data_IF_051840881460
#
_entry.id   IF_051840881460
#
_cell.length_a   1.000
_cell.length_b   1.000
_cell.length_c   1.000
_cell.angle_alpha   90.00
_cell.angle_beta   90.00
_cell.angle_gamma   90.00
#
_symmetry.space_group_name_H-M   'P 1'
#
loop_
_entity.id
_entity.type
_entity.pdbx_description
1 polymer ?
#
# COMPACT_ATOMS: atom_id res chain seq x y z
N UNK A 1 7.69 -26.05 -10.46
CA UNK A 1 9.45 -25.95 -10.62
C UNK A 1 9.95 -26.96 -9.33
N UNK A 2 11.19 -27.86 -9.67
CA UNK A 2 12.05 -28.85 -8.77
C UNK A 2 12.71 -28.40 -8.07
N UNK A 3 12.55 -28.17 -6.53
CA UNK A 3 13.50 -27.90 -5.56
C UNK A 3 15.24 -27.62 -6.05
N UNK A 4 15.76 -28.80 -6.92
CA UNK A 4 17.16 -29.31 -7.12
C UNK A 4 17.41 -28.46 -8.54
N UNK A 5 16.28 -28.19 -9.17
CA UNK A 5 16.58 -27.30 -10.29
C UNK A 5 16.88 -25.75 -9.95
N UNK A 6 15.85 -25.76 -9.02
CA UNK A 6 15.56 -23.75 -8.74
C UNK A 6 17.30 -23.86 -7.56
N UNK A 7 17.45 -24.06 -6.99
CA UNK A 7 18.95 -24.27 -6.40
C UNK A 7 19.68 -24.10 -7.46
N UNK A 8 20.47 -25.09 -8.39
CA UNK A 8 20.99 -24.90 -9.40
C UNK A 8 21.29 -24.16 -9.97
N UNK A 9 19.64 -23.50 -10.37
CA UNK A 9 19.60 -22.23 -11.47
C UNK A 9 20.28 -20.98 -10.45
N UNK A 10 19.91 -20.89 -9.13
CA UNK A 10 20.57 -19.91 -8.09
C UNK A 10 21.85 -19.90 -8.14
N UNK A 11 22.87 -21.05 -8.26
CA UNK A 11 24.10 -21.02 -7.81
C UNK A 11 24.83 -20.78 -9.48
N UNK A 12 24.09 -20.78 -10.24
CA UNK A 12 24.35 -20.16 -11.71
C UNK A 12 24.65 -18.87 -11.65
N UNK A 13 23.06 -18.21 -11.42
CA UNK A 13 22.77 -17.10 -10.94
C UNK A 13 23.88 -16.01 -9.89
N UNK A 14 23.99 -16.43 -8.42
CA UNK A 14 24.91 -16.08 -7.62
C UNK A 14 26.56 -15.94 -8.50
N UNK A 15 27.06 -17.02 -8.96
CA UNK A 15 28.23 -17.06 -9.31
C UNK A 15 28.40 -15.53 -10.49
N UNK A 16 27.35 -15.71 -11.56
CA UNK A 16 27.28 -14.32 -12.46
C UNK A 16 26.90 -12.87 -11.90
N UNK A 17 26.31 -13.20 -10.75
CA UNK A 17 26.27 -11.75 -10.16
C UNK A 17 27.53 -11.58 -9.33
N UNK A 18 28.36 -12.26 -8.97
CA UNK A 18 29.63 -12.31 -8.17
C UNK A 18 30.73 -11.44 -8.81
N UNK A 19 30.40 -11.70 -10.22
CA UNK A 19 31.52 -11.20 -11.27
C UNK A 19 31.65 -9.71 -11.38
N UNK A 20 30.40 -9.03 -11.04
CA UNK A 20 29.55 -7.84 -11.04
C UNK A 20 29.51 -7.04 -9.81
N UNK A 21 30.22 -7.59 -8.49
CA UNK A 21 30.19 -7.19 -7.22
C UNK A 21 28.78 -7.47 -6.66
N UNK A 22 27.85 -8.26 -7.16
CA UNK A 22 26.79 -7.75 -6.17
C UNK A 22 26.56 -9.54 -5.76
N UNK A 23 26.27 -8.95 -4.68
CA UNK A 23 25.58 -9.98 -3.47
C UNK A 23 24.33 -10.73 -3.19
N UNK A 24 24.19 -11.92 -4.16
CA UNK A 24 22.47 -12.41 -4.09
C UNK A 24 21.90 -12.61 -2.78
N UNK A 25 22.80 -12.89 -1.41
CA UNK A 25 23.01 -13.62 -0.25
C UNK A 25 21.96 -12.06 0.44
N UNK A 26 22.74 -11.66 0.03
CA UNK A 26 22.50 -9.82 1.05
C UNK A 26 21.39 -9.44 -0.01
N UNK A 27 21.61 -9.40 -1.42
CA UNK A 27 20.11 -8.77 -1.80
C UNK A 27 18.81 -9.67 -1.02
N UNK A 28 18.75 -11.07 -0.99
CA UNK A 28 17.93 -11.78 -0.36
C UNK A 28 17.14 -11.60 0.90
N UNK A 29 17.89 -11.70 1.83
CA UNK A 29 18.63 -11.16 3.49
C UNK A 29 17.76 -9.58 3.39
N UNK A 30 18.10 -8.53 2.41
CA UNK A 30 17.42 -7.62 2.62
C UNK A 30 16.04 -7.73 2.12
N UNK A 31 15.71 -8.30 0.91
CA UNK A 31 14.30 -8.78 0.39
C UNK A 31 13.25 -9.15 1.65
N UNK A 32 13.99 -10.05 2.85
CA UNK A 32 13.01 -10.60 3.53
C UNK A 32 12.83 -9.58 4.76
N UNK A 33 13.46 -8.46 4.68
CA UNK A 33 13.13 -7.67 5.80
C UNK A 33 11.98 -6.52 5.20
N UNK A 34 11.62 -6.43 3.99
CA UNK A 34 10.61 -5.45 3.34
C UNK A 34 9.40 -6.52 3.90
N UNK A 35 8.71 -5.61 4.86
CA UNK A 35 7.37 -6.49 5.39
C UNK A 35 6.30 -5.05 4.36
N UNK A 36 5.46 -6.05 3.29
CA UNK A 36 4.70 -5.35 2.46
C UNK A 36 3.17 -5.76 3.31
N UNK A 37 2.48 -4.44 3.27
CA UNK A 37 1.35 -4.14 3.58
C UNK A 37 0.36 -4.48 2.67
N UNK A 38 -0.65 -6.03 2.94
CA UNK A 38 -1.81 -6.45 1.82
C UNK A 38 -2.75 -5.24 2.39
N UNK A 39 -3.73 -5.09 1.58
CA UNK A 39 -4.75 -4.12 1.32
C UNK A 39 -5.88 -4.74 1.67
N UNK A 40 -7.33 -4.98 2.36
CA UNK A 40 -8.14 -6.03 2.86
C UNK A 40 -8.88 -5.89 1.80
N UNK A 41 -9.72 -4.88 1.52
CA UNK A 41 -10.11 -4.21 0.32
C UNK A 41 -10.33 -4.43 -1.19
N UNK A 42 -8.88 -5.55 -1.43
CA UNK A 42 -9.15 -5.81 -2.50
C UNK A 42 -10.01 -7.88 -2.47
N UNK A 43 -10.76 -7.91 -1.78
CA UNK A 43 -11.12 -8.88 -1.50
C UNK A 43 -12.68 -8.67 -1.96
N UNK A 44 -13.27 -7.50 -1.09
CA UNK A 44 -14.37 -7.37 -1.26
C UNK A 44 -15.39 -5.75 -1.95
N UNK A 45 -14.00 -5.29 -2.87
CA UNK A 45 -14.27 -3.80 -3.13
C UNK A 45 -14.73 -3.03 -2.21
N UNK A 46 -14.06 -2.79 -1.29
CA UNK A 46 -14.04 -1.52 -0.31
C UNK A 46 -15.48 -1.60 0.08
N UNK A 47 -16.19 -2.76 0.61
CA UNK A 47 -17.58 -2.35 0.63
C UNK A 47 -17.60 -2.97 2.60
N UNK A 48 -16.65 -3.51 3.30
CA UNK A 48 -16.65 -3.53 4.76
C UNK A 48 -17.87 -3.84 4.96
N UNK A 49 -17.89 -4.16 6.60
CA UNK A 49 -18.94 -4.41 7.29
C UNK A 49 -20.00 -3.87 7.73
N UNK A 50 -19.90 -2.71 7.68
CA UNK A 50 -20.40 -1.78 8.18
C UNK A 50 -21.70 -1.56 8.27
N UNK A 51 -21.90 -1.27 6.75
CA UNK A 51 -22.97 -1.46 5.47
C UNK A 51 -23.28 -1.99 4.17
N UNK A 52 -22.81 -3.60 4.32
CA UNK A 52 -22.26 -4.63 3.42
C UNK A 52 -23.60 -4.29 2.29
N UNK A 53 -24.49 -3.83 2.23
CA UNK A 53 -25.59 -2.91 0.66
C UNK A 53 -25.69 -1.70 0.45
N UNK A 54 -24.72 -0.82 1.49
CA UNK A 54 -24.24 0.35 0.98
C UNK A 54 -23.64 0.87 -0.64
N UNK A 55 -23.73 1.88 -0.63
CA UNK A 55 -23.20 2.61 -2.26
C UNK A 55 -21.77 3.27 -1.96
N UNK A 56 -21.03 2.67 -2.86
CA UNK A 56 -19.48 3.44 -2.43
C UNK A 56 -19.90 4.80 -2.70
N UNK A 57 -19.05 5.95 -2.12
CA UNK A 57 -19.20 7.17 -2.45
C UNK A 57 -17.78 7.87 -2.73
N UNK A 58 -17.81 8.94 -2.55
CA UNK A 58 -16.63 9.99 -2.08
C UNK A 58 -15.20 9.52 -3.88
N UNK A 59 -16.10 9.22 -4.67
CA UNK A 59 -14.95 8.75 -5.98
C UNK A 59 -14.46 7.25 -5.91
N UNK A 60 -14.84 6.51 -4.87
CA UNK A 60 -14.53 5.06 -4.43
C UNK A 60 -15.30 4.11 -5.37
N UNK A 61 -14.81 3.44 -6.41
CA UNK A 61 -15.08 2.41 -7.30
C UNK A 61 -14.13 1.33 -7.82
N UNK A 62 -14.62 0.17 -7.49
CA UNK A 62 -13.44 -1.11 -8.16
C UNK A 62 -13.74 -1.77 -9.56
N UNK A 63 -12.59 -1.68 -10.09
CA UNK A 63 -12.35 -1.65 -11.87
C UNK A 63 -12.69 -3.02 -11.54
N UNK A 64 -13.97 -3.34 -12.39
CA UNK A 64 -14.30 -4.71 -13.07
C UNK A 64 -15.81 -5.04 -11.83
N UNK A 65 -16.09 -6.12 -12.32
CA UNK A 65 -16.52 -7.13 -11.64
C UNK A 65 -16.40 -8.73 -11.70
N UNK A 66 -15.44 -8.82 -11.29
CA UNK A 66 -15.08 -10.05 -11.29
C UNK A 66 -15.88 -10.94 -10.00
N UNK A 67 -16.58 -12.49 -9.67
CA UNK A 67 -17.04 -13.25 -9.06
C UNK A 67 -16.16 -13.43 -7.95
N UNK A 68 -16.93 -14.01 -6.92
CA UNK A 68 -16.33 -14.76 -6.05
C UNK A 68 -16.01 -13.07 -4.47
N UNK A 69 -16.38 -12.44 -4.86
CA UNK A 69 -16.05 -11.23 -3.36
C UNK A 69 -16.12 -11.58 -2.19
N UNK A 70 -15.92 -11.63 -1.54
CA UNK A 70 -16.05 -11.65 0.22
C UNK A 70 -17.13 -10.69 0.52
N UNK A 71 -17.73 -11.52 1.55
CA UNK A 71 -19.24 -11.52 2.05
C UNK A 71 -19.16 -11.01 3.30
N UNK A 72 -18.00 -11.40 4.02
CA UNK A 72 -17.77 -11.18 5.77
C UNK A 72 -16.81 -11.29 5.51
N UNK A 73 -15.93 -10.94 7.12
CA UNK A 73 -14.96 -11.77 7.82
C UNK A 73 -14.30 -12.31 7.65
N UNK A 74 -14.70 -13.86 8.02
CA UNK A 74 -14.11 -14.57 7.89
C UNK A 74 -13.94 -15.36 6.16
N UNK A 75 -14.87 -15.12 5.42
CA UNK A 75 -13.95 -14.92 3.62
C UNK A 75 -13.01 -13.61 3.26
N UNK A 76 -13.39 -13.05 3.97
CA UNK A 76 -11.64 -11.93 3.47
C UNK A 76 -10.64 -12.81 4.77
N UNK A 77 -10.28 -13.02 5.51
CA UNK A 77 -9.72 -13.59 6.16
C UNK A 77 -9.21 -14.74 5.49
N UNK A 78 -9.75 -15.43 5.19
CA UNK A 78 -9.59 -16.86 4.15
C UNK A 78 -8.74 -16.68 3.09
N UNK A 79 -9.21 -15.68 2.10
CA UNK A 79 -8.89 -15.05 0.79
C UNK A 79 -7.42 -14.74 1.47
N UNK A 80 -7.28 -13.88 2.03
CA UNK A 80 -5.56 -13.25 2.74
C UNK A 80 -4.95 -14.14 3.28
N UNK A 81 -5.65 -15.46 3.88
CA UNK A 81 -4.53 -16.61 4.31
C UNK A 81 -4.22 -17.33 2.54
N UNK A 82 -5.31 -17.38 1.83
CA UNK A 82 -4.78 -18.33 0.81
C UNK A 82 -3.68 -16.92 -0.18
N UNK A 83 -4.16 -15.62 -0.50
CA UNK A 83 -3.04 -14.76 -0.39
C UNK A 83 -1.90 -15.12 -0.26
N UNK A 84 -1.32 -15.19 1.29
CA UNK A 84 -0.31 -15.21 1.82
C UNK A 84 0.61 -16.40 1.59
N UNK A 85 0.40 -17.68 1.74
CA UNK A 85 0.67 -18.57 1.15
C UNK A 85 1.23 -18.67 -0.90
N UNK A 86 0.76 -17.72 -1.44
CA UNK A 86 1.35 -17.63 -2.38
C UNK A 86 1.88 -16.90 -2.23
N UNK A 87 2.52 -15.93 -1.56
CA UNK A 87 3.59 -14.96 -1.89
C UNK A 87 4.56 -14.97 -0.20
N UNK A 88 6.10 -14.64 -0.99
CA UNK A 88 7.08 -14.94 -0.42
C UNK A 88 7.00 -13.93 0.46
N UNK A 89 7.87 -14.21 1.67
CA UNK A 89 8.33 -12.81 2.47
C UNK A 89 7.51 -12.45 3.95
N UNK A 90 7.61 -11.57 4.51
CA UNK A 90 6.81 -10.97 5.25
C UNK A 90 5.44 -9.58 5.00
N UNK A 91 4.56 -10.37 5.76
CA UNK A 91 3.17 -9.45 5.23
C UNK A 91 2.50 -8.71 7.02
N UNK A 92 2.08 -7.10 6.67
CA UNK A 92 1.09 -6.64 7.09
C UNK A 92 -0.29 -6.58 6.27
N UNK A 93 -1.03 -6.31 7.26
CA UNK A 93 -2.51 -5.96 6.63
C UNK A 93 -2.88 -4.77 7.17
N UNK A 94 -3.23 -3.89 5.86
CA UNK A 94 -4.12 -2.82 6.33
C UNK A 94 -5.15 -2.70 5.88
N UNK A 95 -6.24 -2.25 7.05
CA UNK A 95 -7.60 -2.31 7.55
C UNK A 95 -8.20 -0.78 7.40
N UNK A 96 -8.98 -0.26 6.50
CA UNK A 96 -10.20 0.24 6.99
C UNK A 96 -10.99 0.09 8.44
N UNK A 97 -11.68 1.53 8.66
CA UNK A 97 -12.38 1.16 9.96
C UNK A 97 -14.07 0.86 9.47
N UNK A 98 -14.30 0.55 8.28
CA UNK A 98 -15.10 -0.07 8.09
C UNK A 98 -15.29 -2.03 8.22
N UNK A 99 -14.44 -2.08 8.41
CA UNK A 99 -13.99 -3.77 8.40
C UNK A 99 -14.04 -3.96 9.77
N UNK A 100 -14.80 -3.47 11.11
CA UNK A 100 -14.89 -3.70 12.68
C UNK A 100 -15.74 -5.19 12.13
N UNK A 101 -15.40 -6.02 13.36
CA UNK A 101 -16.13 -6.86 13.88
C UNK A 101 -17.57 -6.36 14.68
N UNK A 102 -18.42 -5.57 14.19
CA UNK A 102 -19.39 -5.42 15.00
C UNK A 102 -20.30 -6.21 15.58
N UNK A 103 -20.36 -7.52 15.29
CA UNK A 103 -21.22 -8.53 15.88
C UNK A 103 -22.70 -8.83 15.42
N UNK A 104 -22.47 -7.69 14.19
CA UNK A 104 -24.70 -8.05 14.00
C UNK A 104 -25.18 -6.66 14.82
N UNK A 105 -23.97 -5.80 15.54
CA UNK A 105 -24.79 -4.58 16.21
C UNK A 105 -23.82 -3.14 15.16
N UNK A 106 -25.01 -2.65 14.83
CA UNK A 106 -24.85 -1.12 14.86
C UNK A 106 -23.78 -0.12 14.86
N UNK A 107 -22.78 0.26 15.04
CA UNK A 107 -22.11 1.05 15.38
C UNK A 107 -21.90 2.01 14.50
N UNK A 108 -21.88 3.51 15.02
CA UNK A 108 -21.41 4.86 13.59
C UNK A 108 -19.92 5.18 14.36
N UNK A 109 -19.21 5.35 13.05
CA UNK A 109 -17.89 6.01 13.05
C UNK A 109 -17.26 6.65 14.02
N UNK A 110 -17.80 7.27 14.61
CA UNK A 110 -17.78 8.12 15.94
C UNK A 110 -17.94 6.94 16.93
N UNK A 111 -18.03 6.18 16.70
CA UNK A 111 -17.93 5.16 18.05
C UNK A 111 -17.34 4.06 18.12
N UNK A 112 -16.26 3.63 17.08
CA UNK A 112 -15.68 2.40 16.39
C UNK A 112 -14.55 2.36 18.05
N UNK A 113 -14.28 1.17 18.65
CA UNK A 113 -13.27 1.22 19.47
C UNK A 113 -12.54 0.08 18.40
N UNK A 114 -11.23 -0.28 19.80
CA UNK A 114 -10.02 -1.14 19.43
C UNK A 114 -10.89 -2.24 19.61
N UNK A 115 -12.41 -2.35 20.59
CA UNK A 115 -12.93 -4.03 20.73
C UNK A 115 -13.25 -4.65 19.53
N UNK A 116 -14.21 -3.59 18.76
CA UNK A 116 -14.44 -3.92 17.56
C UNK A 116 -13.13 -4.35 16.38
N UNK A 117 -11.87 -4.39 16.91
CA UNK A 117 -11.06 -4.79 16.20
C UNK A 117 -10.18 -5.77 16.49
N UNK A 118 -10.61 -5.99 17.92
CA UNK A 118 -10.03 -7.28 18.54
C UNK A 118 -9.36 -8.90 17.98
N UNK A 119 -10.56 -8.96 17.37
CA UNK A 119 -10.27 -10.36 16.40
C UNK A 119 -9.65 -10.82 15.48
N UNK A 120 -9.49 -9.26 14.66
CA UNK A 120 -8.69 -9.07 13.63
C UNK A 120 -6.90 -9.10 14.58
N UNK A 121 -6.80 -8.15 15.43
CA UNK A 121 -5.16 -8.65 16.33
C UNK A 121 -4.92 -10.25 16.73
N UNK A 122 -6.05 -10.83 16.97
CA UNK A 122 -6.04 -11.92 17.23
C UNK A 122 -5.59 -12.96 16.05
N UNK A 123 -6.43 -12.75 15.17
CA UNK A 123 -6.01 -13.37 13.42
C UNK A 123 -4.39 -12.96 13.46
N UNK A 124 -4.43 -11.81 13.37
CA UNK A 124 -3.15 -11.49 12.93
C UNK A 124 -1.95 -12.05 13.40
N UNK A 125 -2.50 -12.04 15.14
CA UNK A 125 -1.08 -12.34 15.48
C UNK A 125 -0.68 -14.57 15.34
N UNK A 126 -2.18 -14.78 15.02
CA UNK A 126 -2.38 -16.27 14.77
C UNK A 126 -1.63 -16.71 13.63
N UNK A 127 -1.68 -15.53 12.57
CA UNK A 127 -1.00 -15.60 11.05
C UNK A 127 0.30 -15.14 11.26
N UNK A 128 1.11 -14.69 11.88
CA UNK A 128 2.22 -14.07 12.36
C UNK A 128 2.21 -12.42 10.87
N UNK A 129 1.29 -12.23 11.26
CA UNK A 129 1.31 -10.77 10.41
C UNK A 129 1.36 -9.77 11.45
N UNK A 130 1.28 -8.63 10.70
CA UNK A 130 0.98 -7.17 11.64
C UNK A 130 -0.35 -6.21 10.98
N UNK A 131 -0.89 -5.93 11.61
CA UNK A 131 -1.80 -4.55 11.03
C UNK A 131 -1.16 -3.33 10.75
N UNK A 132 -2.22 -2.73 9.85
CA UNK A 132 -2.17 -1.20 9.56
C UNK A 132 -3.59 -0.41 9.46
N UNK A 133 -3.49 0.96 9.47
CA UNK A 133 -5.26 0.93 9.29
C UNK A 133 -5.73 2.40 9.08
N UNK A 134 -6.49 2.40 7.91
CA UNK A 134 -7.06 3.74 7.47
C UNK A 134 -8.79 4.15 8.41
N UNK A 135 -8.53 5.43 8.60
CA UNK A 135 -9.62 6.43 9.12
C UNK A 135 -10.54 6.11 7.79
N UNK A 136 -11.85 6.35 7.91
CA UNK A 136 -13.22 6.07 6.35
C UNK A 136 -13.98 7.41 6.18
N UNK A 137 -13.57 8.40 5.83
CA UNK A 137 -14.23 9.17 5.54
C UNK A 137 -15.31 9.03 4.24
N UNK A 138 -15.68 8.03 3.47
CA UNK A 138 -16.26 7.99 1.96
C UNK A 138 -17.34 7.26 3.04
N UNK A 139 -18.53 6.90 1.92
CA UNK A 139 -19.69 5.96 1.83
C UNK A 139 -20.27 5.90 3.17
N UNK A 140 -20.62 6.91 3.84
CA UNK A 140 -21.50 7.66 4.87
C UNK A 140 -22.25 8.76 5.04
N UNK A 141 -23.42 8.71 5.08
CA UNK A 141 -24.64 9.89 4.61
C UNK A 141 -24.01 11.37 5.76
N UNK A 142 -23.22 11.30 6.42
CA UNK A 142 -22.22 12.53 6.82
C UNK A 142 -21.31 12.81 5.53
N UNK A 143 -20.60 12.13 5.00
CA UNK A 143 -19.61 12.22 4.18
C UNK A 143 -19.87 13.95 2.93
N UNK A 144 -21.12 13.66 2.36
CA UNK A 144 -21.17 14.50 1.27
C UNK A 144 -19.99 14.63 0.49
N UNK A 145 -20.01 16.36 0.18
CA UNK A 145 -18.27 16.79 -0.73
C UNK A 145 -17.28 16.93 0.44
N UNK A 146 -17.89 17.26 1.64
CA UNK A 146 -16.27 17.32 2.37
C UNK A 146 -16.82 17.01 3.62
N UNK A 147 -15.91 16.23 4.21
CA UNK A 147 -15.55 15.24 5.57
C UNK A 147 -14.73 16.54 6.78
N UNK A 148 -13.75 16.24 6.97
CA UNK A 148 -12.63 17.37 7.96
C UNK A 148 -12.45 18.33 7.57
N UNK A 149 -12.89 19.20 6.15
CA UNK A 149 -12.67 20.47 5.97
C UNK A 149 -13.99 21.37 5.49
N UNK A 150 -15.37 20.34 6.46
CA UNK A 150 -17.05 20.46 6.16
C UNK A 150 -17.09 22.06 6.80
N UNK A 151 -17.76 22.92 6.52
CA UNK A 151 -18.01 24.30 7.18
C UNK A 151 -19.34 24.25 8.37
N UNK A 152 -19.99 23.25 8.41
CA UNK A 152 -20.57 22.73 8.97
C UNK A 152 -19.67 21.93 10.55
N UNK A 153 -19.49 22.89 11.70
CA UNK A 153 -18.99 22.18 12.97
C UNK A 153 -18.98 20.84 13.35
N UNK A 154 -20.66 20.70 12.97
CA UNK A 154 -20.68 19.32 13.91
C UNK A 154 -20.60 18.18 12.96
N UNK A 155 -20.33 18.35 11.89
CA UNK A 155 -20.09 16.93 10.83
C UNK A 155 -18.56 17.42 10.94
N UNK A 156 -18.14 18.23 11.21
CA UNK A 156 -15.98 18.06 11.27
C UNK A 156 -15.97 17.58 12.83
N UNK A 157 -16.60 17.98 14.00
CA UNK A 157 -16.02 17.17 14.82
C UNK A 157 -16.84 15.53 14.86
N UNK A 158 -17.62 15.31 14.09
CA UNK A 158 -18.57 13.75 13.46
C UNK A 158 -16.86 13.35 13.40
N UNK A 159 -16.42 13.96 12.26
CA UNK A 159 -15.15 13.39 11.67
C UNK A 159 -14.18 13.54 12.31
N UNK A 160 -13.41 14.09 13.07
CA UNK A 160 -12.77 14.35 14.27
C UNK A 160 -12.65 13.92 15.13
N UNK A 161 -13.34 12.58 15.35
CA UNK A 161 -13.77 11.97 16.49
C UNK A 161 -13.75 10.67 16.06
N UNK A 162 -13.94 10.29 14.79
CA UNK A 162 -14.09 9.00 13.69
C UNK A 162 -12.42 9.08 13.89
N UNK A 163 -11.68 10.21 13.55
CA UNK A 163 -10.41 9.72 13.14
C UNK A 163 -9.65 9.51 14.09
N UNK A 164 -9.61 10.65 15.38
CA UNK A 164 -8.89 10.26 16.79
C UNK A 164 -9.19 8.36 17.14
N UNK A 165 -10.25 8.49 16.68
CA UNK A 165 -10.65 7.01 17.42
C UNK A 165 -10.21 5.55 16.65
N UNK A 166 -9.79 5.97 15.34
CA UNK A 166 -9.01 5.33 14.26
C UNK A 166 -7.58 4.84 14.57
N UNK A 167 -6.99 6.12 15.20
CA UNK A 167 -5.58 6.47 15.23
C UNK A 167 -5.70 5.78 17.37
N UNK A 168 -6.60 5.78 17.83
CA UNK A 168 -6.46 4.77 19.21
C UNK A 168 -6.53 3.31 18.48
N UNK A 169 -6.98 2.81 17.76
CA UNK A 169 -7.45 1.06 17.20
C UNK A 169 -5.93 1.21 17.03
N UNK A 170 -5.26 1.61 15.86
CA UNK A 170 -4.24 1.70 15.35
C UNK A 170 -3.43 1.60 16.51
N UNK A 171 -2.92 2.39 17.20
CA UNK A 171 -2.28 2.41 18.14
C UNK A 171 -2.44 0.79 19.35
N UNK A 172 -3.81 0.45 19.60
CA UNK A 172 -3.83 -0.65 20.14
C UNK A 172 -3.45 -1.97 19.35
N UNK A 173 -3.38 -2.20 17.84
CA UNK A 173 -3.03 -3.17 17.10
C UNK A 173 -1.73 -3.19 17.07
N UNK A 174 -0.69 -1.90 17.12
CA UNK A 174 0.57 -1.83 17.47
C UNK A 174 1.20 -2.25 18.76
N UNK A 175 0.57 -1.67 19.82
CA UNK A 175 0.92 -2.21 21.21
C UNK A 175 0.84 -3.87 21.20
N UNK A 176 -0.44 -4.37 20.72
CA UNK A 176 -0.45 -5.58 20.91
C UNK A 176 0.30 -6.81 19.73
N UNK A 177 0.83 -6.04 18.77
CA UNK A 177 1.32 -6.70 17.89
C UNK A 177 2.55 -6.49 17.76
N UNK A 178 3.61 -6.08 18.99
CA UNK A 178 4.82 -5.28 19.15
C UNK A 178 5.51 -4.40 18.03
N UNK A 179 4.46 -4.27 16.92
CA UNK A 179 4.98 -3.07 15.93
C UNK A 179 4.23 -2.27 15.63
N UNK A 180 4.95 -0.95 15.60
CA UNK A 180 4.06 0.39 15.11
C UNK A 180 3.02 -0.04 13.61
N UNK A 181 2.14 0.30 14.23
CA UNK A 181 1.12 0.40 13.01
C UNK A 181 1.16 1.46 12.20
N UNK A 182 1.09 1.11 10.65
CA UNK A 182 0.60 2.58 9.95
C UNK A 182 -0.41 3.20 9.93
N UNK A 183 -0.82 3.99 10.07
CA UNK A 183 -2.40 4.84 10.20
C UNK A 183 -2.47 6.30 9.03
N UNK A 184 -3.32 5.65 7.72
CA UNK A 184 -3.41 6.58 6.77
C UNK A 184 -4.49 8.01 7.27
N UNK A 185 -4.48 8.43 6.77
CA UNK A 185 -5.54 9.39 6.55
C UNK A 185 -5.49 9.92 5.42
N UNK A 186 -6.91 9.64 4.48
CA UNK A 186 -6.99 10.41 3.00
C UNK A 186 -8.69 10.53 3.48
N UNK A 187 -8.81 11.89 2.82
CA UNK A 187 -10.16 12.42 2.48
C UNK A 187 -10.67 12.93 1.45
N UNK A 188 -11.67 12.44 1.19
CA UNK A 188 -12.50 12.53 -0.28
C UNK A 188 -12.87 14.07 -0.51
N UNK A 189 -12.47 15.45 0.22
CA UNK A 189 -13.01 16.41 0.49
C UNK A 189 -12.10 17.23 -0.95
N UNK A 190 -13.09 17.95 -1.44
CA UNK A 190 -13.30 18.98 -3.24
C UNK A 190 -14.63 19.29 -3.84
N UNK A 191 -14.87 19.93 -4.64
CA UNK A 191 -15.39 19.75 -5.09
C UNK A 191 -15.30 20.06 -6.87
N UNK A 192 -16.73 19.16 -7.66
CA UNK A 192 -16.90 19.10 -8.96
C UNK A 192 -16.34 20.96 -10.04
N UNK A 193 -16.67 21.65 -9.46
CA UNK A 193 -17.08 23.25 -10.02
C UNK A 193 -15.94 23.95 -9.02
N UNK A 194 -16.25 25.39 -9.59
CA UNK A 194 -15.60 26.23 -9.44
C UNK A 194 -15.02 26.83 -7.60
N UNK A 195 -14.67 26.38 -6.80
CA UNK A 195 -14.58 26.93 -5.55
C UNK A 195 -13.53 28.22 -5.58
N UNK A 196 -14.58 29.28 -4.97
CA UNK A 196 -13.96 30.09 -5.04
C UNK A 196 -13.06 30.60 -3.70
N UNK A 197 -13.76 30.03 -2.60
CA UNK A 197 -12.87 30.09 -0.77
C UNK A 197 -12.29 28.99 -0.51
N UNK A 198 -11.33 28.25 -1.45
CA UNK A 198 -10.22 27.35 -1.39
C UNK A 198 -9.68 27.64 0.20
N UNK A 199 -8.77 28.62 -0.10
CA UNK A 199 -7.81 28.99 1.27
C UNK A 199 -9.12 28.57 2.85
N UNK A 200 -9.80 28.68 2.69
CA UNK A 200 -11.28 28.46 4.11
C UNK A 200 -11.17 27.23 4.09
N UNK A 201 -11.50 26.31 2.99
CA UNK A 201 -11.86 24.89 3.16
C UNK A 201 -10.59 23.96 3.57
N UNK A 202 -9.43 24.79 3.16
CA UNK A 202 -7.74 24.23 3.99
C UNK A 202 -7.29 24.60 5.38
N UNK A 203 -8.08 25.63 5.78
CA UNK A 203 -8.02 26.13 6.95
C UNK A 203 -9.27 25.08 7.83
N UNK A 204 -9.88 25.07 7.58
CA UNK A 204 -11.03 24.25 8.31
C UNK A 204 -10.12 22.49 8.15
N UNK A 205 -9.54 22.13 7.00
CA UNK A 205 -8.71 21.01 6.83
C UNK A 205 -7.78 20.79 7.80
N UNK A 206 -6.52 22.06 8.14
CA UNK A 206 -5.85 22.15 9.24
C UNK A 206 -6.09 22.60 10.31
N UNK A 207 -7.18 23.30 10.48
CA UNK A 207 -7.59 23.40 12.10
C UNK A 207 -8.26 21.46 12.55
N UNK A 208 -8.71 20.70 11.42
CA UNK A 208 -9.33 18.92 11.77
C UNK A 208 -8.57 18.79 12.15
N UNK A 209 -7.05 18.87 11.54
CA UNK A 209 -6.18 17.73 11.30
C UNK A 209 -5.19 18.19 12.85
N UNK A 210 -5.22 19.79 13.04
CA UNK A 210 -4.88 20.01 14.60
C UNK A 210 -5.38 19.61 15.26
N UNK A 211 -6.53 19.08 15.35
CA UNK A 211 -7.04 18.37 16.61
C UNK A 211 -7.14 16.91 16.91
N UNK A 212 -7.27 16.48 15.60
CA UNK A 212 -7.02 15.37 15.16
C UNK A 212 -5.62 14.46 16.11
N UNK A 213 -4.29 15.64 15.94
CA UNK A 213 -2.78 15.36 16.66
C UNK A 213 -2.87 15.86 17.64
N UNK A 214 -4.04 15.94 18.63
CA UNK A 214 -3.42 16.41 19.80
C UNK A 214 -3.56 15.13 20.67
N UNK A 215 -3.65 14.45 20.33
CA UNK A 215 -4.00 13.17 21.08
C UNK A 215 -2.34 12.24 20.78
N UNK A 216 -1.83 11.60 21.69
CA UNK A 216 -0.51 10.80 21.53
C UNK A 216 -0.56 9.82 21.12
N UNK A 217 -0.54 8.97 19.92
CA UNK A 217 -0.55 7.28 19.59
C UNK A 217 0.74 7.02 19.66
N UNK A 218 1.78 6.17 20.68
CA UNK A 218 3.32 5.88 20.45
C UNK A 218 3.57 4.90 19.93
N UNK A 219 2.67 3.42 19.40
CA UNK A 219 2.45 3.14 18.70
C UNK A 219 1.87 2.70 17.38
N UNK A 220 1.80 4.38 16.86
CA UNK A 220 1.41 4.80 15.59
C UNK A 220 2.57 5.48 14.98
N UNK A 221 2.48 4.92 13.13
CA UNK A 221 3.16 5.85 12.48
C UNK A 221 1.94 6.06 11.90
N UNK A 222 1.75 7.85 11.64
CA UNK A 222 0.46 8.60 11.13
C UNK A 222 1.51 8.83 10.24
N UNK A 223 0.13 9.16 8.69
CA UNK A 223 0.54 9.27 7.63
C UNK A 223 -1.22 10.03 7.04
N UNK A 224 -0.58 11.27 6.41
CA UNK A 224 -1.57 11.48 5.48
C UNK A 224 -0.99 12.17 4.23
N UNK A 225 -2.57 11.90 3.47
CA UNK A 225 -2.23 11.52 1.78
C UNK A 225 -2.88 12.15 1.05
N UNK A 226 -2.40 12.74 0.25
CA UNK A 226 -3.32 13.71 -0.63
C UNK A 226 -4.21 12.41 -1.99
N UNK A 227 -4.42 13.75 -2.44
CA UNK A 227 -5.48 13.44 -4.33
C UNK A 227 -5.05 14.37 -5.06
N UNK A 228 -4.84 14.42 -6.19
CA UNK A 228 -4.47 15.20 -7.50
C UNK A 228 -5.79 15.84 -7.94
N UNK A 229 -7.10 15.02 -8.01
CA UNK A 229 -8.33 14.69 -8.76
C UNK A 229 -8.92 13.56 -8.75
N UNK A 230 -10.14 13.17 -9.17
CA UNK A 230 -10.88 12.42 -8.87
C UNK A 230 -12.43 12.40 -9.73
N UNK A 231 -13.12 11.15 -9.59
CA UNK A 231 -14.54 11.24 -9.73
C UNK A 231 -14.99 12.46 -7.90
N UNK A 232 -15.77 13.38 -8.78
CA UNK A 232 -16.30 14.68 -7.64
C UNK A 232 -15.24 15.73 -7.22
N UNK A 233 -14.04 15.23 -7.20
CA UNK A 233 -12.97 16.40 -7.36
C UNK A 233 -12.27 17.20 -8.53
N UNK A 234 -13.07 17.15 -9.93
CA UNK A 234 -12.66 17.52 -10.54
C UNK A 234 -12.04 19.21 -10.77
N UNK A 235 -12.55 19.74 -10.34
CA UNK A 235 -12.03 21.17 -9.79
C UNK A 235 -11.37 21.79 -8.63
N UNK A 236 -12.18 20.88 -8.09
CA UNK A 236 -10.98 21.15 -6.06
C UNK A 236 -10.79 20.42 -5.09
N UNK A 237 -9.35 19.95 -5.16
CA UNK A 237 -9.45 18.89 -3.75
C UNK A 237 -7.93 19.70 -2.73
N UNK A 238 -8.85 19.21 -1.83
CA UNK A 238 -8.81 20.56 -0.83
C UNK A 238 -7.46 20.01 -0.22
N UNK A 239 -7.12 18.89 -0.10
CA UNK A 239 -5.99 17.93 0.63
C UNK A 239 -4.60 17.85 -0.35
N UNK A 240 -4.20 18.87 -1.59
CA UNK A 240 -3.51 18.59 -2.64
C UNK A 240 -1.86 18.35 -1.44
N UNK A 241 -1.30 17.60 -2.77
CA UNK A 241 -0.03 17.76 -2.20
C UNK A 241 0.79 18.44 -1.89
N UNK A 242 0.57 19.95 -1.79
CA UNK A 242 1.60 20.79 -1.14
C UNK A 242 0.94 21.21 0.29
N UNK A 243 -0.14 20.88 0.60
CA UNK A 243 -1.01 20.85 1.03
C UNK A 243 -0.23 19.81 2.70
N UNK A 244 -0.76 18.70 2.13
CA UNK A 244 -0.25 17.32 3.03
C UNK A 244 1.36 17.64 3.02
N UNK A 245 1.73 17.66 1.96
CA UNK A 245 3.64 17.75 2.38
C UNK A 245 3.86 18.56 3.44
N UNK A 246 3.92 19.93 3.31
CA UNK A 246 3.59 21.11 4.37
C UNK A 246 3.33 20.22 5.33
N UNK A 247 2.11 19.74 5.78
CA UNK A 247 1.32 19.77 6.67
C UNK A 247 2.08 18.38 7.55
N UNK A 248 2.57 17.71 6.66
CA UNK A 248 3.72 16.27 6.97
C UNK A 248 4.88 16.58 7.60
N UNK A 249 5.63 17.60 6.94
CA UNK A 249 6.73 17.89 7.55
C UNK A 249 6.73 19.43 8.62
N UNK A 250 5.72 19.49 8.82
CA UNK A 250 6.21 20.67 9.95
C UNK A 250 5.32 20.11 11.38
N UNK A 251 4.80 18.80 11.43
CA UNK A 251 4.39 18.43 12.10
C UNK A 251 4.84 17.27 12.23
N UNK A 252 6.20 16.33 11.77
CA UNK A 252 6.63 15.13 11.67
C UNK A 252 5.80 14.20 11.68
N UNK A 253 5.27 13.85 10.79
CA UNK A 253 4.27 13.11 10.19
C UNK A 253 5.20 12.45 8.89
N UNK A 254 4.24 11.20 8.53
CA UNK A 254 4.43 10.53 7.26
C UNK A 254 3.98 11.13 6.07
N UNK A 255 4.25 11.64 4.83
CA UNK A 255 3.42 11.50 3.89
C UNK A 255 3.35 10.31 3.37
N UNK A 256 1.81 9.87 2.61
CA UNK A 256 1.73 8.82 1.83
C UNK A 256 1.74 9.23 0.20
N UNK A 257 2.34 8.48 -0.11
CA UNK A 257 2.54 9.06 -1.71
C UNK A 257 2.14 7.72 -2.21
N UNK A 258 1.16 7.70 -3.48
CA UNK A 258 0.18 7.05 -3.82
C UNK A 258 0.72 7.03 -5.57
N UNK A 259 0.76 6.18 -5.98
CA UNK A 259 1.02 5.86 -7.45
C UNK A 259 -0.03 6.75 -8.64
N UNK A 260 -0.93 6.30 -7.93
CA UNK A 260 -2.33 6.60 -8.71
C UNK A 260 -2.88 8.16 -8.24
N UNK A 261 -2.14 8.79 -7.35
CA UNK A 261 -2.70 9.85 -6.91
C UNK A 261 -1.71 11.66 -7.72
N UNK A 262 -0.83 10.86 -8.52
CA UNK A 262 -0.21 12.24 -9.39
C UNK A 262 -0.80 12.35 -10.92
N UNK A 263 -0.14 13.30 -11.30
CA UNK A 263 -0.84 13.51 -12.70
C UNK A 263 -0.25 12.70 -13.39
N UNK A 264 -1.02 12.05 -14.63
CA UNK A 264 -0.48 11.15 -15.52
C UNK A 264 0.98 11.25 -16.35
N UNK A 265 1.36 12.01 -16.20
CA UNK A 265 3.27 12.84 -16.27
C UNK A 265 3.70 12.65 -15.51
N UNK A 266 3.75 12.52 -14.49
CA UNK A 266 4.39 12.77 -12.88
C UNK A 266 4.89 11.04 -12.73
N UNK A 267 5.99 10.76 -12.03
CA UNK A 267 5.93 9.21 -11.87
C UNK A 267 6.77 9.61 -10.25
N UNK A 268 5.97 8.79 -8.93
CA UNK A 268 6.04 9.20 -7.78
C UNK A 268 7.44 8.24 -7.26
N UNK A 269 8.30 7.73 -7.79
CA UNK A 269 9.69 7.79 -7.57
C UNK A 269 10.28 9.20 -7.54
N UNK A 270 10.39 9.76 -8.79
CA UNK A 270 10.75 11.19 -8.84
C UNK A 270 10.57 12.04 -7.28
N UNK A 271 9.60 11.92 -6.64
CA UNK A 271 9.50 12.47 -5.24
C UNK A 271 10.05 11.80 -4.19
N UNK A 272 10.58 10.64 -4.13
CA UNK A 272 10.95 9.92 -3.21
C UNK A 272 12.17 10.43 -2.38
N UNK A 273 13.08 10.26 -3.01
CA UNK A 273 14.59 10.93 -2.37
C UNK A 273 14.26 12.25 -2.05
N UNK A 274 13.32 13.38 -2.57
CA UNK A 274 13.32 14.64 -2.14
C UNK A 274 12.34 14.79 -0.98
N UNK A 275 11.53 14.07 -0.65
CA UNK A 275 10.77 14.13 0.63
C UNK A 275 11.49 13.72 1.54
N UNK A 276 12.02 12.37 1.55
CA UNK A 276 13.29 11.98 2.49
C UNK A 276 14.57 12.51 2.77
N UNK A 277 14.18 13.68 2.24
CA UNK A 277 15.42 14.89 3.14
C UNK A 277 14.45 15.61 4.02
N UNK A 278 13.44 15.71 4.25
CA UNK A 278 12.44 16.48 5.15
C UNK A 278 12.00 16.09 5.70
N UNK A 279 11.57 14.84 5.66
CA UNK A 279 10.81 13.53 6.85
C UNK A 279 11.57 12.41 6.50
N UNK A 280 11.01 11.72 7.86
CA UNK A 280 12.08 10.79 8.39
C UNK A 280 11.70 9.59 7.86
N UNK A 281 10.35 9.24 7.49
CA UNK A 281 10.09 7.93 6.75
C UNK A 281 8.58 8.86 6.16
N UNK A 282 8.34 7.60 5.34
CA UNK A 282 7.54 8.21 4.16
C UNK A 282 6.11 6.56 4.33
N UNK A 283 5.29 6.65 3.74
CA UNK A 283 4.19 5.94 3.39
C UNK A 283 4.16 5.49 1.87
N UNK A 284 4.33 4.95 1.28
CA UNK A 284 4.02 4.70 -0.14
C UNK A 284 2.51 3.54 -0.37
N UNK A 285 1.91 4.03 -1.36
CA UNK A 285 0.76 3.13 -2.04
C UNK A 285 0.91 2.60 -3.11
N UNK A 286 0.82 1.41 -3.45
CA UNK A 286 1.95 0.62 -4.48
C UNK A 286 0.71 0.30 -5.26
N UNK A 287 0.37 1.00 -6.77
CA UNK A 287 -0.90 0.91 -7.49
C UNK A 287 -0.42 1.31 -8.82
N UNK A 288 -1.36 0.60 -9.54
CA UNK A 288 -1.21 0.64 -11.24
C UNK A 288 -2.54 1.80 -11.98
N UNK A 289 -1.93 3.09 -11.62
CA UNK A 289 -2.55 3.92 -12.46
C UNK A 289 -2.82 3.27 -13.91
N UNK A 290 -4.12 4.16 -14.41
CA UNK A 290 -4.31 3.53 -16.11
C UNK A 290 -4.49 5.03 -16.36
N UNK A 291 -4.18 5.82 -16.93
CA UNK A 291 -4.54 7.14 -16.99
C UNK A 291 -4.78 8.35 -16.28
N UNK A 292 -5.47 7.86 -15.10
CA UNK A 292 -5.49 8.67 -14.23
C UNK A 292 -6.39 7.28 -13.14
N UNK A 293 -6.06 8.19 -11.60
CA UNK A 293 -6.07 6.52 -10.69
C UNK A 293 -7.27 5.67 -10.61
N UNK A 294 -7.28 4.69 -11.16
CA UNK A 294 -7.88 3.67 -11.67
C UNK A 294 -7.54 2.14 -10.86
N UNK A 295 -6.92 2.27 -9.81
CA UNK A 295 -6.36 1.25 -8.63
C UNK A 295 -6.32 -0.25 -9.26
N UNK A 296 -5.71 -0.47 -10.64
CA UNK A 296 -5.25 -1.25 -11.30
C UNK A 296 -4.34 -2.24 -10.24
N UNK A 297 -4.25 -3.43 -10.18
CA UNK A 297 -3.17 -4.54 -10.19
C UNK A 297 -1.35 -4.35 -10.54
N UNK A 298 -0.89 -3.95 -9.56
CA UNK A 298 0.22 -3.93 -9.98
C UNK A 298 0.99 -4.81 -10.96
N UNK A 299 1.89 -3.98 -11.68
CA UNK A 299 2.72 -5.29 -12.52
C UNK A 299 3.85 -4.82 -12.69
N UNK A 300 4.89 -5.56 -13.26
CA UNK A 300 6.54 -5.45 -13.48
C UNK A 300 6.43 -4.45 -14.57
N UNK A 301 6.47 -3.30 -14.23
CA UNK A 301 6.64 -2.47 -15.57
C UNK A 301 7.67 -1.32 -15.19
N UNK A 302 8.12 -0.47 -15.64
CA UNK A 302 8.87 0.67 -15.44
C UNK A 302 8.73 1.67 -14.18
N UNK A 303 7.60 1.65 -14.53
CA UNK A 303 7.15 3.04 -12.84
C UNK A 303 7.59 2.16 -11.63
N UNK A 304 7.33 1.00 -11.60
CA UNK A 304 7.58 -0.09 -10.38
C UNK A 304 8.79 -0.18 -10.08
N UNK A 305 9.57 -0.60 -11.34
CA UNK A 305 11.19 -0.87 -11.27
C UNK A 305 11.67 0.50 -10.56
N UNK A 306 11.35 1.82 -11.12
CA UNK A 306 12.36 2.93 -10.70
C UNK A 306 11.92 2.92 -9.43
N UNK A 307 10.49 2.98 -8.93
CA UNK A 307 10.46 3.38 -7.41
C UNK A 307 11.25 2.39 -6.55
N UNK A 308 10.99 1.42 -6.90
CA UNK A 308 11.98 0.30 -6.16
C UNK A 308 13.40 0.82 -6.01
N UNK A 309 13.87 1.12 -7.39
CA UNK A 309 15.29 1.82 -7.37
C UNK A 309 15.44 2.80 -7.03
N UNK A 310 14.86 3.58 -7.13
CA UNK A 310 15.07 5.18 -6.22
C UNK A 310 14.83 4.98 -4.41
N UNK A 311 14.31 3.96 -4.20
CA UNK A 311 14.63 3.55 -2.60
C UNK A 311 15.94 2.96 -2.32
N UNK A 312 15.92 1.72 -3.21
CA UNK A 312 16.88 0.78 -2.57
C UNK A 312 18.34 1.74 -2.87
N UNK A 313 18.63 2.63 -4.05
CA UNK A 313 19.97 3.45 -3.97
C UNK A 313 19.87 4.45 -3.56
N UNK A 314 18.69 5.00 -2.81
CA UNK A 314 19.21 6.01 -1.70
C UNK A 314 19.07 5.52 -0.40
N UNK A 315 19.54 4.13 -0.43
CA UNK A 315 19.67 3.63 1.18
C UNK A 315 18.34 3.45 1.70
N UNK A 316 16.69 3.46 1.46
CA UNK A 316 16.14 4.43 2.26
C UNK A 316 15.16 2.97 2.92
N UNK A 317 15.66 1.90 2.49
CA UNK A 317 15.01 0.06 2.61
C UNK A 317 13.76 0.55 4.26
N UNK A 318 14.52 0.96 5.32
CA UNK A 318 14.02 0.89 6.74
C UNK A 318 13.39 2.44 6.97
N UNK A 319 13.24 3.45 5.87
CA UNK A 319 12.55 4.61 5.81
C UNK A 319 11.44 4.48 5.19
N UNK A 320 11.20 3.72 4.55
CA UNK A 320 9.75 3.31 3.34
C UNK A 320 8.73 2.61 4.05
N UNK A 321 7.87 3.11 4.11
CA UNK A 321 6.43 1.71 4.44
C UNK A 321 6.30 1.44 3.32
N UNK A 322 5.79 0.22 2.82
CA UNK A 322 5.15 -0.24 1.25
C UNK A 322 3.96 -0.90 1.68
N UNK A 323 3.05 0.00 1.20
CA UNK A 323 1.61 -0.99 0.88
C UNK A 323 1.40 -0.95 -0.05
N UNK A 324 0.11 -2.22 -0.62
CA UNK A 324 -0.48 -1.64 -1.97
C UNK A 324 -1.52 -1.00 -1.69
N UNK A 325 -2.60 -0.91 -2.74
CA UNK A 325 -3.31 0.17 -2.53
C UNK A 325 -3.98 -0.06 -4.09
N UNK A 326 -4.66 -0.79 -4.39
CA UNK A 326 -5.34 -1.36 -5.64
C UNK A 326 -6.93 -2.06 -5.52
N UNK A 327 -7.97 -2.07 -5.86
CA UNK A 327 -9.23 -3.26 -5.95
C UNK A 327 -9.45 -3.08 -7.23
N UNK A 328 -9.06 -4.04 -7.98
CA UNK A 328 -8.84 -4.51 -9.24
C UNK A 328 -9.91 -6.04 -8.88
N UNK A 329 -11.26 -6.12 -10.09
CA UNK A 329 -12.00 -6.81 -9.77
C UNK A 329 -12.40 -7.14 -11.17
N UNK A 330 -10.82 -6.77 -12.14
CA UNK A 330 -11.08 -6.90 -13.32
C UNK A 330 -10.70 -8.23 -13.56
N UNK A 331 -10.18 -9.20 -12.73
CA UNK A 331 -9.24 -10.79 -13.05
C UNK A 331 -9.73 -11.21 -11.90
N UNK A 332 -9.15 -12.69 -11.33
CA UNK A 332 -9.33 -12.97 -10.09
C UNK A 332 -8.30 -12.63 -8.92
N UNK A 333 -9.44 -11.73 -8.01
CA UNK A 333 -9.12 -11.46 -6.48
C UNK A 333 -7.62 -12.14 -5.89
N UNK A 334 -7.52 -13.39 -5.99
CA UNK A 334 -6.28 -13.75 -5.12
C UNK A 334 -5.46 -13.48 -6.13
N UNK A 335 -5.16 -14.07 -7.34
CA UNK A 335 -4.39 -14.11 -8.58
C UNK A 335 -4.01 -12.18 -8.17
N UNK A 336 -4.74 -11.16 -8.49
CA UNK A 336 -4.38 -9.73 -8.61
C UNK A 336 -3.70 -9.70 -7.25
N UNK A 337 -3.51 -10.08 -5.86
CA UNK A 337 -3.28 -10.33 -4.62
C UNK A 337 -1.28 -10.81 -5.09
N UNK A 338 -1.27 -12.05 -5.38
CA UNK A 338 -0.38 -12.43 -6.06
C UNK A 338 0.31 -11.50 -6.94
N UNK A 339 -0.76 -11.37 -8.16
CA UNK A 339 0.52 -10.80 -9.08
C UNK A 339 1.15 -9.21 -9.03
N UNK A 340 0.43 -8.57 -8.24
CA UNK A 340 0.63 -6.86 -7.43
C UNK A 340 2.34 -7.58 -6.46
N UNK A 341 1.82 -8.08 -5.35
CA UNK A 341 2.96 -8.13 -4.55
C UNK A 341 4.41 -9.14 -5.00
N UNK A 342 3.70 -9.94 -5.81
CA UNK A 342 5.05 -10.42 -6.14
C UNK A 342 5.52 -9.07 -7.63
N UNK A 343 5.03 -8.74 -7.88
CA UNK A 343 5.48 -7.87 -9.65
C UNK A 343 6.20 -6.63 -8.21
N UNK A 344 5.65 -6.21 -7.13
CA UNK A 344 6.09 -5.21 -6.16
C UNK A 344 8.07 -5.77 -5.44
N UNK A 345 7.87 -7.04 -5.23
CA UNK A 345 8.82 -7.77 -4.32
C UNK A 345 10.12 -8.17 -6.07
N UNK A 346 9.50 -8.17 -7.20
CA UNK A 346 10.55 -7.99 -8.22
C UNK A 346 11.29 -7.26 -8.37
N UNK A 347 10.49 -5.96 -8.28
CA UNK A 347 11.29 -4.84 -8.43
C UNK A 347 12.11 -4.55 -7.42
N UNK A 348 12.11 -4.61 -5.93
CA UNK A 348 12.60 -4.40 -5.13
C UNK A 348 14.17 -5.59 -5.23
N UNK A 349 13.70 -6.41 -5.52
CA UNK A 349 14.68 -7.79 -5.94
C UNK A 349 15.91 -7.15 -7.00
N UNK A 350 15.21 -6.94 -7.98
CA UNK A 350 16.32 -6.21 -9.15
C UNK A 350 16.69 -5.08 -8.78
N UNK A 351 16.26 -3.92 -8.58
CA UNK A 351 16.92 -2.74 -7.51
C UNK A 351 17.95 -3.18 -6.48
N UNK A 352 18.14 -4.19 -5.79
CA UNK A 352 19.06 -4.63 -5.35
C UNK A 352 20.08 -5.81 -5.56
N UNK A 353 19.67 -6.12 -6.64
CA UNK A 353 21.01 -6.76 -7.48
C UNK A 353 21.84 -6.06 -8.51
N UNK A 354 21.32 -4.62 -9.00
CA UNK A 354 21.99 -3.99 -9.45
C UNK A 354 23.07 -3.38 -8.95
N UNK A 355 24.14 -3.70 -9.78
CA UNK A 355 25.74 -3.13 -9.42
C UNK A 355 25.75 -1.40 -9.25
N UNK A 356 25.40 -1.20 -8.16
CA UNK A 356 25.09 0.54 -7.93
C UNK A 356 26.53 1.44 -7.88
N UNK A 357 27.53 0.39 -6.82
CA UNK A 357 28.76 1.01 -6.84
C UNK A 357 29.05 1.41 -7.79
N UNK A 358 29.66 0.87 -9.23
CA UNK A 358 30.08 0.65 -10.41
C UNK A 358 29.13 1.82 -11.43
N UNK A 359 27.69 1.89 -10.93
CA UNK A 359 27.04 2.68 -11.23
C UNK A 359 27.42 4.32 -11.19
N UNK A 360 27.71 4.31 -10.05
CA UNK A 360 27.79 5.68 -9.57
C UNK A 360 29.36 5.89 -9.57
N UNK A 361 30.41 5.26 -9.57
CA UNK A 361 31.91 5.49 -9.92
C UNK A 361 31.63 5.80 -11.44
N UNK A 362 30.70 5.32 -12.52
CA UNK A 362 30.61 5.72 -14.01
C UNK A 362 29.92 7.14 -13.83
N UNK A 363 29.21 7.07 -13.33
CA UNK A 363 28.55 8.92 -12.94
C UNK A 363 29.58 10.13 -12.40
N UNK A 364 30.10 9.51 -11.24
CA UNK A 364 30.99 10.70 -10.64
C UNK A 364 32.53 10.94 -11.81
N UNK A 365 32.87 9.86 -12.88
CA UNK A 365 33.53 10.08 -14.04
C UNK A 365 33.27 10.60 -15.06
N UNK A 366 31.80 10.72 -15.08
CA UNK A 366 31.55 10.98 -16.22
C UNK A 366 31.01 10.62 -17.59
N UNK A 367 31.06 9.23 -16.80
CA UNK A 367 31.44 8.11 -17.94
C UNK A 367 29.51 7.13 -18.11
N UNK A 368 28.89 8.81 -18.50
CA UNK A 368 27.47 8.20 -19.36
C UNK A 368 26.68 7.21 -20.01
N UNK A 369 27.63 7.19 -21.00
CA UNK A 369 27.68 5.79 -21.95
C UNK A 369 27.63 4.55 -21.01
N UNK A 370 29.06 4.16 -20.49
CA UNK A 370 29.12 2.97 -19.54
C UNK A 370 28.07 2.60 -18.73
N UNK A 371 27.40 3.79 -18.11
CA UNK A 371 27.02 3.98 -16.98
C UNK A 371 25.39 3.08 -17.53
N UNK A 372 25.01 3.91 -18.62
CA UNK A 372 23.32 3.42 -19.44
C UNK A 372 23.79 1.87 -19.52
N UNK A 373 24.90 2.02 -20.43
CA UNK A 373 25.22 0.50 -20.57
C UNK A 373 24.95 -0.58 -20.01
N UNK A 374 25.35 -0.54 -18.88
CA UNK A 374 25.05 -1.53 -17.57
C UNK A 374 24.18 -1.76 -17.32
N UNK A 375 23.77 -0.46 -17.36
CA UNK A 375 22.09 -0.32 -16.45
C UNK A 375 21.41 -1.20 -17.32
N UNK A 376 21.48 -1.18 -18.36
CA UNK A 376 20.33 -1.99 -19.14
C UNK A 376 20.84 -3.46 -19.57
N UNK A 377 22.28 -3.76 -19.52
CA UNK A 377 22.32 -5.30 -19.44
C UNK A 377 22.57 -6.19 -18.15
N UNK A 378 22.16 -4.98 -17.17
CA UNK A 378 21.74 -5.48 -15.72
C UNK A 378 20.41 -6.25 -15.84
N UNK A 379 19.78 -5.59 -16.64
CA UNK A 379 17.69 -5.91 -16.73
C UNK A 379 18.04 -7.41 -17.26
N UNK A 380 18.97 -8.05 -18.31
CA UNK A 380 19.09 -9.31 -18.64
C UNK A 380 19.69 -10.38 -17.86
N UNK A 381 20.39 -9.72 -16.79
CA UNK A 381 21.15 -10.76 -15.57
C UNK A 381 19.67 -11.64 -15.06
N UNK A 382 20.09 -13.21 -14.50
CA UNK A 382 19.32 -14.10 -14.09
C UNK A 382 18.74 -13.46 -12.63
N UNK A 383 18.11 -12.13 -12.85
CA UNK A 383 17.66 -12.19 -11.04
C UNK A 383 15.90 -13.19 -11.20
N UNK A 384 15.39 -13.55 -11.99
CA UNK A 384 14.40 -14.32 -12.02
C UNK A 384 14.51 -16.20 -11.08
N UNK A 385 15.63 -16.38 -11.47
CA UNK A 385 16.39 -17.39 -10.71
C UNK A 385 16.51 -17.37 -9.42
N UNK A 386 17.22 -15.70 -9.40
CA UNK A 386 17.65 -15.25 -7.10
C UNK A 386 15.83 -15.17 -7.00
N UNK A 387 14.80 -14.76 -7.44
CA UNK A 387 13.53 -14.66 -7.26
C UNK A 387 12.73 -16.40 -7.00
N UNK A 388 13.17 -16.84 -7.80
CA UNK A 388 12.59 -18.65 -8.18
C UNK A 388 13.05 -18.70 -6.35
N UNK A 389 14.59 -18.78 -6.29
CA UNK A 389 14.58 -19.33 -5.13
C UNK A 389 14.52 -18.64 -4.01
N UNK A 390 14.21 -17.61 -3.74
CA UNK A 390 13.06 -16.54 -2.63
C UNK A 390 12.14 -17.32 -2.54
N UNK A 391 11.11 -17.62 -3.56
CA UNK A 391 10.12 -18.13 -3.18
C UNK A 391 10.06 -19.82 -2.93
N UNK A 392 11.08 -20.37 -2.76
CA UNK A 392 11.02 -21.84 -2.45
C UNK A 392 12.17 -21.80 -0.83
N UNK A 393 12.49 -20.86 -0.63
CA UNK A 393 13.27 -20.52 0.83
C UNK A 393 11.85 -20.14 1.95
N UNK A 394 10.91 -19.59 1.07
CA UNK A 394 9.86 -19.01 2.20
C UNK A 394 8.48 -20.14 2.18
N UNK A 395 8.56 -21.37 1.25
CA UNK A 395 7.73 -22.20 0.64
C UNK A 395 6.87 -22.24 0.28
N UNK A 396 6.96 -20.97 -0.37
CA UNK A 396 5.50 -20.38 -1.79
C UNK A 396 6.02 -21.11 -2.67
N UNK A 397 5.39 -21.51 -3.93
CA UNK A 397 5.44 -21.93 -5.22
C UNK A 397 6.06 -20.86 -5.98
N UNK A 398 7.13 -21.58 -6.82
CA UNK A 398 8.45 -20.54 -7.63
C UNK A 398 7.71 -20.59 -9.12
N UNK A 399 7.98 -19.64 -9.51
CA UNK A 399 7.23 -19.19 -10.97
C UNK A 399 5.97 -19.32 -11.23
N UNK A 400 5.39 -19.81 -12.57
CA UNK A 400 3.91 -19.64 -12.15
C UNK A 400 3.34 -20.79 -11.79
N UNK A 401 3.74 -21.89 -10.91
CA UNK A 401 3.33 -22.81 -9.97
C UNK A 401 1.90 -22.52 -9.04
N UNK A 402 2.13 -20.83 -8.58
CA UNK A 402 0.96 -20.20 -8.21
C UNK A 402 -0.42 -20.69 -8.84
N UNK A 403 -0.71 -20.33 -10.14
CA UNK A 403 -2.03 -20.12 -11.11
C UNK A 403 -2.41 -21.68 -10.67
N UNK A 404 -1.73 -22.55 -10.68
CA UNK A 404 -3.24 -23.76 -10.40
C UNK A 404 -3.82 -23.59 -9.02
N UNK A 405 -2.65 -23.26 -8.06
CA UNK A 405 -3.26 -23.26 -6.69
C UNK A 405 -4.27 -21.87 -6.86
N UNK A 406 -4.06 -20.75 -7.26
CA UNK A 406 -5.19 -19.82 -7.30
C UNK A 406 -6.85 -20.21 -7.89
N UNK A 407 -6.82 -21.20 -9.17
CA UNK A 407 -7.66 -21.85 -10.33
C UNK A 407 -8.01 -23.04 -9.02
N UNK A 408 -7.58 -23.61 -8.27
CA UNK A 408 -7.97 -24.27 -7.53
C UNK A 408 -8.91 -23.79 -6.40
N UNK A 409 -8.06 -22.86 -5.72
CA UNK A 409 -9.28 -22.19 -4.35
C UNK A 409 -10.18 -21.30 -5.00
N UNK A 410 -10.64 -20.82 -6.61
CA UNK A 410 -11.33 -20.21 -7.38
C UNK A 410 -12.80 -21.23 -7.48
N UNK A 411 -12.50 -22.60 -7.79
CA UNK A 411 -13.37 -23.91 -7.88
C UNK A 411 -14.24 -24.43 -6.66
N UNK A 412 -13.19 -24.19 -5.92
CA UNK A 412 -13.51 -25.20 -4.46
C UNK A 412 -13.99 -23.93 -3.57
N UNK A 413 -13.59 -22.64 -3.85
CA UNK A 413 -14.24 -21.27 -2.63
C UNK A 413 -14.90 -20.37 -3.69
N UNK A 414 -14.41 -19.76 -3.95
CA UNK A 414 -14.56 -17.90 -4.41
C UNK A 414 -15.88 -18.47 -5.31
N UNK A 415 -15.73 -19.06 -6.46
CA UNK A 415 -17.08 -19.53 -7.50
C UNK A 415 -18.52 -19.66 -6.58
N UNK A 416 -18.61 -19.78 -4.81
CA UNK A 416 -19.39 -20.71 -4.75
C UNK A 416 -19.98 -19.56 -3.69
N UNK A 417 -19.75 -18.34 -3.71
CA UNK A 417 -19.89 -16.73 -3.05
C UNK A 417 -21.48 -16.21 -3.71
#
# INVERSE_FOLDING_TARGET
MKQDQIIKAYEAAKARYAETGVDTDAALAALQRISLSLHCWQTDDVTGFENPDGQLTGGIQATGNYPGKARNIDEVRADIEKAKSLIPGRHRLSLHAIYGDFKGKKVDRDQIEPEHFQSWIDWARANDMKLDFNSTSFSHPKSGDLSLANPDRAVRDFWVEHTVRSRRIADEMGRQLGSKACHNIWVHDGSKDLTVNRYHYRSLLRESLDRVFEHKCPNVKDAVECKLFGTGLESFTVGSHEFYMGYAVSHGLMATLDMGHFHPTEDVYDKISSMLLFSPEILLHVSRPVRWDSDHVVIFNDSVQMLAQEIVWAGALDRVNVGLDYFDASINRIGAYVIGSRATQKAFLLAMLTPIGKLREYEAGGRYFERLALLEESKSMPWADVYNYFCMQNGVPAGEDYIADVEKYEREVTSKR
#
